data_IF_119787545467
#
_entry.id   IF_119787545467
#
_cell.length_a   1.000
_cell.length_b   1.000
_cell.length_c   1.000
_cell.angle_alpha   90.00
_cell.angle_beta   90.00
_cell.angle_gamma   90.00
#
_symmetry.space_group_name_H-M   'P 1'
#
loop_
_entity.id
_entity.type
_entity.pdbx_description
1 polymer ?
#
# COMPACT_ATOMS: atom_id res chain seq x y z
N UNK A 1 16.60 -10.36 27.83
CA UNK A 1 16.09 -8.92 27.71
C UNK A 1 14.64 -10.10 26.80
N UNK A 2 13.75 -9.10 27.64
CA UNK A 2 12.03 -9.98 27.42
C UNK A 2 12.41 -9.37 25.61
N UNK A 3 12.08 -10.18 24.58
CA UNK A 3 11.81 -9.63 22.97
C UNK A 3 10.30 -9.15 23.31
N UNK A 4 10.13 -8.02 22.81
CA UNK A 4 8.90 -7.08 22.39
C UNK A 4 7.70 -7.63 21.74
N UNK A 5 6.68 -7.94 22.38
CA UNK A 5 5.62 -8.25 21.54
C UNK A 5 5.40 -7.47 20.20
N UNK A 6 6.18 -7.85 19.30
CA UNK A 6 6.42 -7.03 17.85
C UNK A 6 4.56 -8.08 17.69
N UNK A 7 3.29 -7.02 17.34
CA UNK A 7 2.54 -7.18 16.52
C UNK A 7 2.03 -8.35 15.98
N UNK A 8 1.55 -9.57 15.94
CA UNK A 8 1.65 -10.24 14.87
C UNK A 8 1.89 -10.25 13.55
N UNK A 9 2.64 -10.26 13.04
CA UNK A 9 3.28 -10.36 11.68
C UNK A 9 1.88 -11.08 10.64
N UNK A 10 1.89 -10.29 9.49
CA UNK A 10 0.68 -11.25 8.70
C UNK A 10 0.92 -12.70 8.58
N UNK A 11 -0.16 -13.01 8.56
CA UNK A 11 0.02 -14.63 8.65
C UNK A 11 0.05 -14.96 7.47
N UNK A 12 -1.08 -14.07 6.63
CA UNK A 12 -1.62 -14.44 5.04
C UNK A 12 -1.23 -13.41 4.00
N UNK A 13 -1.19 -13.10 3.11
CA UNK A 13 -0.82 -12.32 2.30
C UNK A 13 -2.29 -11.00 2.31
N UNK A 14 -2.16 -9.88 3.28
CA UNK A 14 -3.66 -9.19 2.97
C UNK A 14 -4.22 -9.26 1.74
N UNK A 15 -4.99 -8.63 1.41
CA UNK A 15 -6.42 -8.32 0.43
C UNK A 15 -6.12 -7.19 -0.37
N UNK A 16 -6.21 -6.83 -1.35
CA UNK A 16 -6.72 -5.80 -2.14
C UNK A 16 -7.46 -5.13 -1.60
N UNK A 17 -7.06 -3.60 -1.56
CA UNK A 17 -7.93 -2.51 -0.96
C UNK A 17 -8.46 -1.71 -2.24
N UNK A 18 -9.80 -1.84 -2.52
CA UNK A 18 -10.11 -1.22 -3.65
C UNK A 18 -11.09 0.49 -3.21
N UNK A 19 -10.95 1.48 -4.12
CA UNK A 19 -11.04 2.43 -4.04
C UNK A 19 -11.82 3.33 -5.29
N UNK A 20 -13.48 3.12 -5.36
CA UNK A 20 -13.20 3.18 -7.35
C UNK A 20 -12.75 2.79 -7.74
N UNK A 21 -11.82 3.70 -8.79
CA UNK A 21 -10.67 3.28 -10.05
C UNK A 21 -9.55 2.73 -9.58
N UNK A 22 -9.45 3.18 -7.93
CA UNK A 22 -8.53 2.90 -7.65
C UNK A 22 -8.01 1.61 -7.06
N UNK A 23 -6.51 0.54 -6.86
CA UNK A 23 -6.31 -0.19 -5.98
C UNK A 23 -5.25 -0.08 -5.60
N UNK A 24 -5.15 -0.87 -4.70
CA UNK A 24 -3.87 -0.71 -3.50
C UNK A 24 -3.80 -1.98 -3.50
N UNK A 25 -2.68 -2.97 -4.33
CA UNK A 25 -2.14 -3.83 -4.26
C UNK A 25 -1.08 -4.40 -3.00
N UNK A 26 -1.11 -5.35 -2.13
CA UNK A 26 -0.48 -5.85 -1.18
C UNK A 26 0.25 -6.95 -2.20
N UNK A 27 2.20 -6.88 -1.79
CA UNK A 27 2.82 -7.37 -2.82
C UNK A 27 4.10 -7.45 -1.58
N UNK A 28 4.24 -8.95 -1.35
CA UNK A 28 5.53 -9.19 -0.54
C UNK A 28 6.67 -9.06 -0.94
N UNK A 29 7.63 -8.00 -0.14
CA UNK A 29 8.79 -7.31 -0.80
C UNK A 29 9.92 -8.64 -0.89
N UNK A 30 10.41 -8.40 -2.23
CA UNK A 30 11.95 -9.32 -1.92
C UNK A 30 12.95 -9.31 -1.38
N UNK A 31 12.79 -7.78 -0.96
CA UNK A 31 14.10 -7.22 -0.20
C UNK A 31 14.16 -7.01 1.03
N UNK A 32 12.96 -7.07 1.51
CA UNK A 32 12.47 -7.06 3.45
C UNK A 32 11.14 -8.37 3.62
N UNK A 33 11.42 -8.55 4.54
CA UNK A 33 10.11 -9.50 5.33
C UNK A 33 8.81 -8.35 5.58
N UNK A 34 8.67 -7.69 4.61
CA UNK A 34 7.36 -6.78 5.11
C UNK A 34 6.59 -7.11 3.86
N UNK A 35 5.55 -6.37 3.33
CA UNK A 35 4.49 -6.24 2.40
C UNK A 35 4.66 -4.87 1.92
N UNK A 36 4.65 -4.86 1.04
CA UNK A 36 4.60 -3.15 0.26
C UNK A 36 3.48 -3.26 -0.46
N UNK A 37 2.44 -2.05 -0.36
CA UNK A 37 1.30 -1.47 -0.69
C UNK A 37 1.76 -0.45 -1.95
N UNK A 38 1.02 -1.09 -3.49
CA UNK A 38 0.95 -0.60 -4.01
C UNK A 38 -0.28 -0.01 -5.01
N UNK A 39 -0.22 1.37 -5.27
CA UNK A 39 -1.63 1.75 -6.11
C UNK A 39 -1.63 1.86 -7.27
N UNK A 40 -2.37 1.19 -8.00
CA UNK A 40 -2.70 2.13 -9.37
C UNK A 40 -4.64 1.74 -9.84
N UNK A 41 -4.66 2.46 -11.24
CA UNK A 41 -5.93 2.81 -11.24
C UNK A 41 -6.01 1.54 -12.71
N UNK A 42 -7.76 1.89 -12.60
CA UNK A 42 -8.31 1.19 -13.88
C UNK A 42 -7.85 1.58 -15.10
N UNK A 43 -7.69 0.78 -16.28
CA UNK A 43 -7.17 1.26 -17.65
C UNK A 43 -5.51 1.68 -17.76
N UNK A 44 -4.59 1.69 -16.52
CA UNK A 44 -3.68 2.37 -16.02
C UNK A 44 -2.32 1.29 -16.62
N UNK A 45 -0.87 1.63 -17.20
CA UNK A 45 -0.37 0.17 -16.83
C UNK A 45 0.57 1.01 -16.19
N UNK A 46 0.17 1.48 -14.87
CA UNK A 46 1.39 2.25 -13.76
C UNK A 46 1.35 1.88 -12.74
N UNK A 47 1.95 1.84 -12.19
CA UNK A 47 1.99 1.34 -10.21
C UNK A 47 2.96 2.37 -9.53
N UNK A 48 2.74 2.95 -8.30
CA UNK A 48 3.29 3.74 -7.29
C UNK A 48 2.92 2.83 -5.99
N UNK A 49 4.20 3.16 -5.48
CA UNK A 49 4.98 2.85 -4.24
C UNK A 49 3.88 3.47 -3.10
N UNK A 50 3.27 2.82 -2.24
CA UNK A 50 2.70 3.75 -1.44
C UNK A 50 3.21 3.39 0.15
N UNK A 51 3.29 2.46 0.95
CA UNK A 51 4.06 2.12 2.17
C UNK A 51 4.41 0.54 1.79
N UNK A 52 4.94 0.21 3.12
CA UNK A 52 5.57 -0.65 3.56
C UNK A 52 5.04 -1.14 4.88
N UNK A 53 4.07 -2.55 5.16
CA UNK A 53 3.69 -2.65 6.44
C UNK A 53 3.84 -4.22 6.92
N UNK A 54 3.78 -4.52 8.12
CA UNK A 54 4.50 -5.88 8.14
C UNK A 54 3.05 -6.51 9.35
N UNK A 55 2.44 -5.62 9.91
CA UNK A 55 1.68 -5.93 10.87
C UNK A 55 0.26 -5.65 10.23
N UNK A 56 -0.93 -6.19 10.53
CA UNK A 56 -1.90 -5.80 10.68
C UNK A 56 -2.27 -4.15 11.26
N UNK A 57 -1.83 -3.92 12.39
CA UNK A 57 -2.28 -2.72 12.99
C UNK A 57 -0.97 -1.61 12.47
N UNK A 58 0.32 -1.59 11.69
CA UNK A 58 0.72 -0.69 10.99
C UNK A 58 -0.12 -0.69 9.52
N UNK A 59 -0.86 -1.10 9.07
CA UNK A 59 -1.69 -1.34 7.62
C UNK A 59 -3.04 -0.37 7.85
N UNK A 60 -3.51 -0.63 9.68
CA UNK A 60 -4.77 0.44 9.67
C UNK A 60 -4.20 1.61 10.41
N UNK A 61 -2.96 1.76 10.32
CA UNK A 61 -2.64 3.37 10.62
C UNK A 61 -2.57 4.25 9.67
N UNK A 62 -2.53 3.13 8.01
CA UNK A 62 -1.97 3.88 7.08
C UNK A 62 -3.45 3.53 6.13
N UNK A 63 -4.35 3.09 6.37
CA UNK A 63 -5.97 3.14 5.88
C UNK A 63 -6.49 4.77 5.82
N UNK A 64 -6.67 5.93 6.99
CA UNK A 64 -6.76 6.56 6.84
C UNK A 64 -5.80 7.86 6.01
N UNK A 65 -5.12 7.54 5.28
CA UNK A 65 -3.97 8.66 4.60
C UNK A 65 -3.98 7.91 2.88
N UNK A 66 -4.72 6.81 2.44
CA UNK A 66 -5.10 6.43 0.92
C UNK A 66 -5.54 7.77 -0.10
N UNK A 67 -6.66 8.27 0.80
CA UNK A 67 -6.86 9.85 -0.35
C UNK A 67 -5.45 11.05 -0.45
N UNK A 68 -4.54 10.62 0.61
CA UNK A 68 -3.30 11.34 0.15
C UNK A 68 -2.53 10.46 -1.01
N UNK A 69 -2.15 9.23 -0.91
CA UNK A 69 -1.84 8.38 -2.22
C UNK A 69 -2.49 8.58 -3.14
N UNK A 70 -3.97 8.62 -3.56
CA UNK A 70 -4.41 8.94 -4.72
C UNK A 70 -4.21 10.19 -5.39
N UNK A 71 -4.21 11.35 -4.15
CA UNK A 71 -4.06 12.27 -4.54
C UNK A 71 -2.40 12.68 -5.64
N UNK A 72 -1.79 11.87 -4.88
CA UNK A 72 -0.29 12.13 -5.30
C UNK A 72 0.22 10.92 -6.46
N UNK A 73 -0.77 10.10 -6.60
CA UNK A 73 -0.40 9.05 -7.81
C UNK A 73 -1.46 10.16 -8.65
N UNK A 74 -2.14 10.52 -9.22
CA UNK A 74 -3.03 11.37 -9.60
C UNK A 74 -2.20 13.25 -10.54
N UNK A 75 -1.82 13.69 -9.21
CA UNK A 75 -0.59 14.42 -9.23
C UNK A 75 0.67 14.40 -10.22
N UNK A 76 0.88 12.87 -10.29
CA UNK A 76 2.14 12.46 -10.62
C UNK A 76 1.93 11.91 -12.36
N UNK A 77 0.54 11.36 -12.57
CA UNK A 77 0.45 10.68 -13.63
C UNK A 77 -0.34 11.40 -14.41
N UNK A 78 -1.67 11.67 -14.01
CA UNK A 78 -2.85 12.20 -14.75
C UNK A 78 -2.82 13.78 -15.22
N UNK A 79 -2.01 14.46 -13.87
CA UNK A 79 -1.95 15.64 -14.72
C UNK A 79 -0.70 16.24 -14.72
N UNK A 80 -0.41 15.53 -15.98
CA UNK A 80 0.44 15.65 -16.64
C UNK A 80 -0.40 16.33 -17.87
N UNK A 81 -0.23 17.51 -18.53
CA UNK A 81 -0.66 18.59 -19.02
C UNK A 81 0.68 18.71 -20.38
N UNK A 82 0.23 17.43 -21.47
CA UNK A 82 0.91 18.07 -22.68
C UNK A 82 0.28 19.08 -23.29
#
# INVERSE_FOLDING_TARGET
MPRENKGTVFAKLPQPIIREDYVLQPIPNAFNNRISWWISKKGWMVAMYCFSANTPKMLEEQIPQLEEYIRIFHDKFEVTER
#
